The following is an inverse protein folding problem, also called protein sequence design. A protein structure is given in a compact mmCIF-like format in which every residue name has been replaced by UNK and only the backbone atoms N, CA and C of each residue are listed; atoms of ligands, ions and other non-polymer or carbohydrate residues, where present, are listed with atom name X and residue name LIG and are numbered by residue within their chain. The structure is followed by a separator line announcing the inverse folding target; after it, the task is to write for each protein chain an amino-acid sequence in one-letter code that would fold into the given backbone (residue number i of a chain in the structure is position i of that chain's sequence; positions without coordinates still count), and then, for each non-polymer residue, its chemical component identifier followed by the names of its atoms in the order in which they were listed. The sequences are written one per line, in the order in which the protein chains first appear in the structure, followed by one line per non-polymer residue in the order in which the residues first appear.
data_IF_481121370370
#
_entry.id   IF_481121370370
#
_cell.length_a   1.000
_cell.length_b   1.000
_cell.length_c   1.000
_cell.angle_alpha   90.00
_cell.angle_beta   90.00
_cell.angle_gamma   90.00
#
_symmetry.space_group_name_H-M   'P 1'
#
loop_
_entity.id
_entity.type
_entity.pdbx_description
1 polymer ?
#
# COMPACT_ATOMS: atom_id res chain seq x y z
N UNK A 1 -15.15 24.73 -11.44
CA UNK A 1 -14.31 24.63 -10.51
C UNK A 1 -12.96 24.41 -11.04
N UNK A 2 -11.69 24.84 -11.63
CA UNK A 2 -10.96 24.38 -11.57
C UNK A 2 -9.35 24.88 -10.74
N UNK A 3 -8.91 23.78 -9.97
CA UNK A 3 -7.29 24.35 -8.87
C UNK A 3 -6.27 23.66 -9.53
N UNK A 4 -5.09 24.68 -9.13
CA UNK A 4 -3.80 23.85 -10.10
C UNK A 4 -2.98 24.36 -8.52
N UNK A 5 -2.22 23.15 -7.99
CA UNK A 5 -1.03 23.47 -6.95
C UNK A 5 0.27 23.08 -7.54
N UNK A 6 1.42 23.71 -7.60
CA UNK A 6 2.72 23.22 -7.71
C UNK A 6 3.26 23.62 -6.71
N UNK A 7 4.64 22.44 -6.79
CA UNK A 7 5.60 22.53 -5.65
C UNK A 7 5.51 22.97 -4.09
N UNK A 8 4.26 22.30 -3.59
CA UNK A 8 3.59 22.24 -2.71
C UNK A 8 4.01 21.55 -1.56
N UNK A 9 5.05 22.15 -0.31
CA UNK A 9 5.60 21.37 0.56
C UNK A 9 4.83 21.42 1.80
N UNK A 10 4.76 20.12 2.10
CA UNK A 10 4.55 19.53 3.90
C UNK A 10 4.83 18.64 4.85
N UNK A 11 5.59 19.46 5.78
CA UNK A 11 6.25 19.04 6.34
C UNK A 11 7.71 18.55 5.30
N UNK A 12 8.28 17.14 5.29
CA UNK A 12 9.33 16.77 4.38
C UNK A 12 8.44 16.80 3.64
N UNK A 13 7.33 16.33 2.69
CA UNK A 13 6.79 15.89 1.31
C UNK A 13 6.85 16.54 0.73
N UNK A 14 6.89 17.04 -0.24
CA UNK A 14 7.17 17.47 -1.44
C UNK A 14 6.22 16.98 -2.28
N UNK A 15 4.82 17.57 -2.67
CA UNK A 15 3.93 17.34 -4.04
C UNK A 15 3.71 18.33 -4.99
N UNK A 16 4.75 17.83 -6.16
CA UNK A 16 5.00 18.55 -7.18
C UNK A 16 4.14 19.29 -8.03
N UNK A 17 3.08 18.70 -7.99
CA UNK A 17 1.92 19.21 -8.74
C UNK A 17 0.57 18.63 -8.16
N UNK A 18 -0.20 19.55 -7.83
CA UNK A 18 -1.59 18.79 -7.61
C UNK A 18 -2.97 19.35 -8.56
N UNK A 19 -3.70 18.84 -9.28
CA UNK A 19 -4.74 19.48 -9.85
C UNK A 19 -5.95 19.06 -9.57
N UNK A 20 -6.95 20.06 -9.52
CA UNK A 20 -8.23 19.44 -9.16
C UNK A 20 -9.23 20.10 -10.09
N UNK A 21 -10.06 19.17 -10.52
CA UNK A 21 -11.25 19.32 -11.76
C UNK A 21 -12.84 19.46 -10.84
N UNK A 22 -13.37 20.32 -10.66
CA UNK A 22 -15.09 19.96 -9.91
C UNK A 22 -16.09 20.88 -10.99
N UNK A 23 -17.36 20.21 -11.02
CA UNK A 23 -18.05 19.89 -11.99
C UNK A 23 -19.55 20.02 -10.86
N UNK A 24 -20.78 20.65 -11.35
CA UNK A 24 -22.07 20.76 -10.75
C UNK A 24 -21.74 21.49 -9.48
N UNK A 25 -22.98 21.22 -8.91
CA UNK A 25 -23.34 21.82 -7.24
C UNK A 25 -22.92 21.48 -6.19
N UNK A 26 -22.63 21.98 -4.95
CA UNK A 26 -22.48 21.66 -3.64
C UNK A 26 -22.76 20.05 -3.66
N UNK A 27 -24.36 19.95 -3.67
CA UNK A 27 -25.36 19.19 -3.48
C UNK A 27 -24.90 18.03 -4.17
N UNK A 28 -24.35 18.20 -5.59
CA UNK A 28 -24.52 16.79 -6.80
C UNK A 28 -23.42 17.74 -7.55
N UNK A 29 -22.00 16.64 -7.07
CA UNK A 29 -20.45 16.82 -8.19
C UNK A 29 -19.68 15.77 -8.30
N UNK A 30 -18.69 16.16 -9.60
CA UNK A 30 -18.10 15.26 -9.77
C UNK A 30 -16.75 16.01 -9.66
N UNK A 31 -15.71 15.02 -9.17
CA UNK A 31 -14.53 15.87 -9.00
C UNK A 31 -13.53 14.91 -9.08
N UNK A 32 -12.11 15.15 -10.66
CA UNK A 32 -11.22 14.86 -10.87
C UNK A 32 -10.06 15.26 -10.29
N UNK A 33 -9.13 14.48 -9.61
CA UNK A 33 -7.87 15.01 -8.78
C UNK A 33 -6.83 14.22 -9.68
N UNK A 34 -6.00 15.16 -9.78
CA UNK A 34 -4.34 14.24 -9.77
C UNK A 34 -3.24 14.91 -9.67
N UNK A 35 -2.18 13.79 -8.88
CA UNK A 35 -1.38 14.35 -7.81
C UNK A 35 -0.10 13.41 -8.52
N UNK A 36 1.03 14.63 -8.44
CA UNK A 36 2.38 14.10 -8.52
C UNK A 36 3.32 14.15 -7.76
N UNK A 37 3.84 13.02 -7.19
CA UNK A 37 4.55 13.44 -6.15
C UNK A 37 6.05 12.24 -6.53
N UNK A 38 7.03 12.27 -5.80
CA UNK A 38 8.06 11.68 -5.80
C UNK A 38 7.63 9.90 -6.27
N UNK A 39 7.01 9.52 -5.17
CA UNK A 39 6.47 8.06 -4.77
C UNK A 39 5.88 7.74 -5.90
N UNK A 40 5.36 8.48 -6.98
CA UNK A 40 3.96 8.10 -8.31
C UNK A 40 3.55 9.19 -8.55
N UNK A 41 2.55 8.72 -8.76
CA UNK A 41 1.27 9.67 -9.70
C UNK A 41 -0.20 9.18 -8.93
N UNK A 42 -0.85 10.02 -8.58
CA UNK A 42 -2.41 9.43 -8.39
C UNK A 42 -3.15 10.01 -9.34
N UNK A 43 -4.34 9.57 -10.08
CA UNK A 43 -5.79 9.96 -10.59
C UNK A 43 -6.82 9.49 -9.73
N UNK A 44 -7.54 10.44 -9.50
CA UNK A 44 -8.70 9.96 -8.79
C UNK A 44 -10.10 10.60 -9.10
N UNK A 45 -11.23 9.68 -9.73
CA UNK A 45 -12.34 10.55 -10.14
C UNK A 45 -13.36 10.37 -8.67
N UNK A 46 -14.41 11.20 -8.72
CA UNK A 46 -14.92 10.93 -7.19
C UNK A 46 -16.37 11.53 -7.82
N UNK A 47 -17.40 11.25 -7.46
CA UNK A 47 -18.36 11.77 -7.54
C UNK A 47 -19.71 11.75 -6.55
N UNK A 48 -20.37 12.69 -5.92
CA UNK A 48 -20.94 12.50 -4.66
C UNK A 48 -21.77 14.04 -3.89
N UNK A 49 -22.20 14.22 -3.00
CA UNK A 49 -23.02 15.38 -2.65
C UNK A 49 -22.96 15.78 -1.18
N UNK A 50 -22.44 17.34 -0.81
CA UNK A 50 -22.65 17.34 0.57
C UNK A 50 -23.90 17.81 0.89
N UNK A 51 -24.33 17.04 1.98
CA UNK A 51 -25.59 17.85 2.89
C UNK A 51 -25.38 17.24 4.32
N UNK A 52 -25.71 17.87 4.88
CA UNK A 52 -25.85 18.27 6.63
C UNK A 52 -24.89 17.86 6.99
N UNK A 53 -23.62 18.74 6.55
CA UNK A 53 -21.95 18.49 6.96
C UNK A 53 -21.57 17.80 6.64
N UNK A 54 -21.83 16.89 5.62
CA UNK A 54 -21.45 15.21 5.50
C UNK A 54 -21.56 15.36 4.03
N UNK A 55 -19.93 14.86 3.15
CA UNK A 55 -20.18 14.40 2.09
C UNK A 55 -20.21 12.59 1.90
N UNK A 56 -21.18 13.03 0.77
CA UNK A 56 -21.30 11.24 0.56
C UNK A 56 -21.29 10.83 -1.10
N UNK A 57 -20.60 10.07 -1.72
CA UNK A 57 -20.31 9.56 -2.61
C UNK A 57 -19.93 8.32 -3.22
N UNK A 58 -19.64 8.34 -4.39
CA UNK A 58 -18.85 7.25 -4.82
C UNK A 58 -17.73 7.13 -5.38
N UNK A 59 -16.26 6.90 -5.37
CA UNK A 59 -14.86 7.09 -6.08
C UNK A 59 -15.14 5.79 -7.52
N UNK A 60 -15.48 6.18 -8.64
CA UNK A 60 -15.95 5.03 -9.64
C UNK A 60 -13.89 4.58 -10.21
N UNK A 61 -13.44 5.43 -10.01
CA UNK A 61 -11.68 5.06 -10.17
C UNK A 61 -10.76 5.75 -10.14
N UNK A 62 -9.63 4.75 -9.46
CA UNK A 62 -8.21 5.30 -8.25
C UNK A 62 -7.24 4.35 -9.60
N UNK A 63 -6.28 5.47 -10.06
CA UNK A 63 -4.78 4.84 -10.53
C UNK A 63 -3.77 5.30 -9.64
N UNK A 64 -3.14 4.42 -9.48
CA UNK A 64 -1.86 4.69 -9.22
C UNK A 64 -0.47 4.48 -10.40
N UNK A 65 0.07 5.24 -10.82
CA UNK A 65 0.94 5.16 -11.55
C UNK A 65 2.58 5.05 -11.39
N UNK A 66 3.39 5.10 -11.84
CA UNK A 66 5.10 5.14 -12.15
C UNK A 66 5.15 5.29 -10.76
N UNK A 67 4.79 4.22 -9.59
CA UNK A 67 5.14 3.78 -8.08
C UNK A 67 6.40 2.73 -8.10
N UNK A 68 7.36 2.97 -6.99
CA UNK A 68 7.93 2.05 -6.57
C UNK A 68 7.40 0.61 -6.65
N UNK A 69 6.21 0.36 -6.44
CA UNK A 69 5.79 -1.07 -6.53
C UNK A 69 4.82 -1.33 -7.69
N UNK A 70 4.82 -0.53 -9.00
CA UNK A 70 4.47 -0.20 -9.94
C UNK A 70 3.11 0.13 -10.27
N UNK A 71 2.41 -0.62 -10.96
CA UNK A 71 1.43 0.45 -11.72
C UNK A 71 -0.04 -0.09 -11.32
N UNK A 72 -0.89 0.30 -10.14
CA UNK A 72 -2.33 -0.08 -9.98
C UNK A 72 -3.46 0.09 -9.72
N UNK A 73 -4.62 -0.09 -10.20
CA UNK A 73 -6.01 0.08 -10.62
C UNK A 73 -6.80 -0.53 -9.70
N UNK A 74 -7.56 0.51 -9.15
CA UNK A 74 -9.13 0.08 -8.56
C UNK A 74 -9.83 -0.96 -9.19
N UNK A 75 -10.13 -2.34 -8.58
CA UNK A 75 -11.56 -3.48 -9.16
C UNK A 75 -12.38 -2.85 -9.16
N UNK A 76 -13.01 -2.03 -8.40
CA UNK A 76 -14.45 -2.02 -8.03
C UNK A 76 -14.57 -0.25 -7.53
N UNK A 77 -15.74 0.45 -8.01
CA UNK A 77 -15.94 1.60 -7.73
C UNK A 77 -16.18 1.02 -5.86
N UNK A 78 -15.75 2.50 -4.91
CA UNK A 78 -15.96 2.22 -3.48
C UNK A 78 -16.80 3.49 -3.28
N UNK A 79 -17.92 3.17 -1.83
CA UNK A 79 -18.44 4.36 -1.52
C UNK A 79 -17.88 5.19 -0.07
N UNK A 80 -18.12 6.23 -0.06
CA UNK A 80 -16.92 7.30 0.39
C UNK A 80 -18.08 8.19 1.02
N UNK A 81 -18.03 8.37 2.60
CA UNK A 81 -18.99 8.69 3.41
C UNK A 81 -17.68 9.53 4.03
N UNK A 82 -17.62 11.35 4.06
CA UNK A 82 -16.55 11.88 4.81
C UNK A 82 -17.63 13.05 5.66
N UNK A 83 -16.58 13.62 6.88
CA UNK A 83 -17.08 14.81 7.61
C UNK A 83 -16.63 14.76 8.43
N UNK A 84 -16.45 16.47 9.07
CA UNK A 84 -15.62 16.50 10.48
C UNK A 84 -15.14 15.65 11.58
N UNK A 85 -16.37 15.07 11.44
CA UNK A 85 -16.48 13.71 12.57
C UNK A 85 -16.09 12.25 12.38
N UNK A 86 -16.00 11.97 10.90
CA UNK A 86 -15.83 10.83 10.83
C UNK A 86 -14.86 10.37 8.94
N UNK A 87 -14.39 9.92 8.47
CA UNK A 87 -14.37 9.01 7.32
C UNK A 87 -14.68 7.74 7.51
N UNK A 88 -15.60 7.29 6.43
CA UNK A 88 -15.49 5.60 5.98
C UNK A 88 -16.10 5.30 4.51
N UNK A 89 -15.29 4.11 4.18
CA UNK A 89 -15.26 3.63 2.97
C UNK A 89 -16.16 2.34 2.89
N UNK A 90 -16.46 1.75 1.71
CA UNK A 90 -16.79 0.14 1.67
C UNK A 90 -14.92 -0.03 1.56
N UNK A 91 -14.80 -1.68 1.33
CA UNK A 91 -13.38 -2.05 0.92
C UNK A 91 -13.10 -1.39 -0.33
N UNK A 92 -11.63 -1.08 -0.46
CA UNK A 92 -11.08 -0.96 -1.33
C UNK A 92 -10.29 -1.78 -1.87
N UNK A 93 -9.96 -2.27 -2.49
CA UNK A 93 -8.99 -2.73 -4.20
C UNK A 93 -8.52 -2.55 -4.60
N UNK A 94 -6.84 -2.66 -4.89
CA UNK A 94 -6.06 -2.41 -6.12
C UNK A 94 -5.60 -3.54 -6.61
N UNK A 95 -5.58 -3.35 -8.08
CA UNK A 95 -5.14 -4.37 -9.21
C UNK A 95 -3.67 -4.07 -9.30
N UNK A 96 -2.84 -4.61 -9.23
CA UNK A 96 -1.38 -4.64 -10.38
C UNK A 96 -0.78 -6.51 -11.11
N UNK A 97 -1.64 -6.38 -11.95
CA UNK A 97 -1.06 -7.65 -13.18
C UNK A 97 -0.98 -9.00 -12.11
N UNK A 98 -2.19 -9.28 -11.45
CA UNK A 98 -2.50 -10.66 -10.61
C UNK A 98 -2.38 -10.40 -9.20
N UNK A 99 -1.42 -9.08 -8.30
CA UNK A 99 -1.54 -8.68 -7.38
C UNK A 99 -2.16 -7.84 -6.87
N UNK A 100 -3.24 -8.11 -5.59
CA UNK A 100 -3.99 -7.66 -5.12
C UNK A 100 -4.10 -6.68 -4.06
N UNK A 101 -4.44 -5.51 -4.06
CA UNK A 101 -4.19 -5.13 -2.24
C UNK A 101 -5.62 -3.93 -1.76
N UNK A 102 -6.08 -4.89 -0.57
CA UNK A 102 -7.11 -4.41 -0.45
C UNK A 102 -7.05 -3.75 1.07
N UNK A 103 -8.20 -2.81 1.46
CA UNK A 103 -8.15 -1.85 2.71
C UNK A 103 -9.30 -0.85 2.91
N UNK A 104 -9.44 -1.13 4.10
CA UNK A 104 -10.80 -0.04 4.71
C UNK A 104 -10.60 0.99 4.97
N UNK A 105 -10.29 1.63 5.02
CA UNK A 105 -9.63 2.80 5.60
C UNK A 105 -10.83 3.52 6.24
N UNK A 106 -10.73 3.48 7.97
CA UNK A 106 -11.79 4.42 8.84
C UNK A 106 -11.05 5.85 9.28
N UNK A 107 -11.38 6.47 9.81
CA UNK A 107 -10.93 7.69 10.31
C UNK A 107 -12.41 8.75 11.80
N UNK A 108 -11.25 9.13 12.78
CA UNK A 108 -12.11 9.99 13.83
C UNK A 108 -11.54 10.74 14.20
N UNK A 109 -11.61 11.96 14.77
CA UNK A 109 -10.91 12.76 15.34
C UNK A 109 -9.83 12.35 16.98
N UNK A 110 -10.94 11.54 17.25
CA UNK A 110 -10.56 10.42 18.75
C UNK A 110 -9.37 9.02 18.46
N UNK A 111 -9.53 8.67 16.95
CA UNK A 111 -8.86 7.59 17.18
C UNK A 111 -7.98 7.65 15.91
N UNK A 112 -7.94 9.13 15.91
CA UNK A 112 -6.98 8.81 13.99
C UNK A 112 -7.12 8.10 12.82
N UNK A 113 -6.61 7.64 12.12
CA UNK A 113 -6.71 7.02 10.89
C UNK A 113 -6.04 5.35 11.37
N UNK A 114 -7.09 4.81 10.94
CA UNK A 114 -6.85 3.57 10.99
C UNK A 114 -7.08 2.51 9.59
N UNK A 115 -6.61 1.29 8.93
CA UNK A 115 -6.94 0.76 7.85
C UNK A 115 -6.78 -0.85 8.33
N UNK A 116 -7.37 -1.90 7.74
CA UNK A 116 -7.51 -2.91 8.33
C UNK A 116 -7.26 -3.96 6.65
N UNK A 117 -6.84 -4.88 6.20
CA UNK A 117 -7.19 -5.38 4.72
C UNK A 117 -6.20 -6.40 4.47
N UNK A 118 -5.69 -7.03 3.17
CA UNK A 118 -5.21 -8.50 3.15
C UNK A 118 -4.07 -7.93 1.60
N UNK A 119 -2.98 -8.27 1.62
CA UNK A 119 -2.01 -8.69 0.09
C UNK A 119 -2.15 -9.67 -0.09
N UNK A 120 -2.98 -9.92 -1.88
CA UNK A 120 -2.24 -11.20 -2.16
C UNK A 120 -1.75 -11.20 -3.03
N UNK A 121 -0.61 -12.16 -3.76
CA UNK A 121 0.08 -12.45 -4.53
C UNK A 121 1.12 -11.18 -4.92
N UNK A 122 1.42 -10.42 -4.07
CA UNK A 122 2.54 -9.11 -4.10
C UNK A 122 3.81 -10.01 -4.74
N UNK A 123 4.09 -9.48 -6.00
CA UNK A 123 5.58 -9.40 -6.04
C UNK A 123 6.44 -9.07 -4.96
N UNK A 124 7.38 -9.95 -4.52
CA UNK A 124 8.69 -9.33 -3.71
C UNK A 124 9.51 -8.91 -4.48
N UNK A 125 9.44 -8.77 -6.21
CA UNK A 125 10.64 -8.32 -6.49
C UNK A 125 10.07 -6.59 -6.32
N UNK A 126 8.92 -5.92 -5.96
CA UNK A 126 8.91 -4.46 -5.73
C UNK A 126 9.36 -4.00 -4.43
N UNK A 127 9.77 -5.07 -3.76
CA UNK A 127 10.62 -4.82 -2.43
C UNK A 127 12.01 -4.16 -3.18
N UNK A 128 12.27 -4.07 -3.96
CA UNK A 128 13.79 -4.11 -4.07
C UNK A 128 14.09 -2.22 -4.04
N UNK A 129 13.18 -1.76 -3.76
CA UNK A 129 13.43 -0.10 -3.66
C UNK A 129 13.53 -0.07 -1.72
N UNK A 130 13.26 -1.00 -1.65
CA UNK A 130 13.44 -1.12 -0.23
C UNK A 130 14.55 -2.06 0.54
N UNK A 131 15.07 -3.10 -0.23
CA UNK A 131 16.10 -4.22 0.10
C UNK A 131 17.74 -3.82 -0.32
N UNK A 132 18.38 -4.05 -0.15
CA UNK A 132 19.94 -3.97 -0.29
C UNK A 132 19.80 -4.61 -1.58
N UNK A 133 21.26 -3.41 -2.29
CA UNK A 133 20.90 -3.96 -3.63
C UNK A 133 21.74 -5.40 -3.79
N UNK A 134 22.46 -5.93 -2.72
CA UNK A 134 22.42 -7.30 -2.89
C UNK A 134 22.00 -8.75 -2.61
N UNK A 135 20.56 -8.34 -2.44
CA UNK A 135 19.40 -9.19 -2.03
C UNK A 135 18.22 -9.18 -3.03
N UNK A 136 17.81 -10.05 -4.03
CA UNK A 136 17.05 -10.00 -4.64
C UNK A 136 16.06 -11.25 -4.08
N UNK A 137 14.49 -11.09 -3.95
CA UNK A 137 13.61 -11.97 -3.58
C UNK A 137 13.05 -12.18 -4.97
N UNK A 138 12.89 -13.36 -5.03
CA UNK A 138 11.84 -14.33 -6.12
C UNK A 138 10.29 -14.99 -5.80
N UNK A 139 9.36 -14.20 -6.15
CA UNK A 139 7.97 -15.00 -5.91
C UNK A 139 7.25 -14.03 -5.40
N UNK A 140 6.50 -14.52 -4.33
CA UNK A 140 5.22 -13.49 -4.14
C UNK A 140 5.04 -13.49 -2.64
N UNK A 141 4.18 -12.45 -1.67
CA UNK A 141 3.70 -12.58 -0.66
C UNK A 141 2.43 -12.54 -0.36
N UNK A 142 1.45 -12.80 0.48
CA UNK A 142 0.28 -12.37 0.99
C UNK A 142 0.41 -12.25 2.59
N UNK A 143 -0.34 -11.26 2.71
CA UNK A 143 -0.27 -10.27 3.99
C UNK A 143 -2.19 -10.57 3.98
N UNK A 144 -2.08 -10.60 5.70
CA UNK A 144 -3.12 -9.44 6.71
C UNK A 144 -2.67 -8.45 6.95
N UNK A 145 -3.21 -7.37 7.44
CA UNK A 145 -2.81 -5.99 8.10
C UNK A 145 -3.53 -5.50 8.42
N UNK A 146 -2.94 -4.76 9.97
CA UNK A 146 -4.02 -3.90 10.28
C UNK A 146 -3.09 -2.86 10.62
N UNK A 147 -3.31 -1.34 10.24
CA UNK A 147 -2.54 0.12 11.22
C UNK A 147 -3.46 0.70 11.53
N UNK A 148 -3.25 1.76 12.73
CA UNK A 148 -4.38 2.20 13.17
C UNK A 148 -3.17 3.55 14.15
N UNK A 149 -3.83 5.01 14.46
CA UNK A 149 -2.81 5.91 15.15
C UNK A 149 -3.39 5.48 16.39
N UNK A 150 -2.87 5.33 17.75
CA UNK A 150 -2.61 5.64 18.95
C UNK A 150 -2.42 6.71 19.80
N UNK A 151 -3.64 7.82 19.83
CA UNK A 151 -2.90 8.82 20.58
C UNK A 151 -2.10 9.11 19.91
N UNK A 152 -1.71 9.49 18.23
CA UNK A 152 -1.06 9.85 17.30
C UNK A 152 0.24 8.93 16.90
N UNK A 153 0.77 8.23 17.74
CA UNK A 153 1.54 7.08 17.42
C UNK A 153 0.77 6.08 16.77
N UNK A 154 1.75 5.39 15.28
CA UNK A 154 1.35 4.34 14.33
C UNK A 154 1.53 3.17 15.05
N UNK A 155 0.64 2.24 15.02
CA UNK A 155 0.50 1.11 15.93
C UNK A 155 -0.12 0.26 14.57
N UNK A 156 0.91 -1.35 14.45
CA UNK A 156 0.51 -1.88 12.94
C UNK A 156 1.13 -3.30 13.40
N UNK A 157 0.42 -4.35 13.04
CA UNK A 157 0.22 -5.71 12.87
C UNK A 157 0.51 -6.27 11.57
N UNK A 158 1.22 -7.25 11.32
CA UNK A 158 1.45 -7.78 9.64
C UNK A 158 1.79 -9.14 9.74
N UNK A 159 0.57 -10.04 9.40
CA UNK A 159 0.85 -11.31 9.25
C UNK A 159 1.26 -11.71 8.05
N UNK A 160 2.48 -12.02 7.65
CA UNK A 160 3.39 -12.66 6.15
C UNK A 160 3.31 -13.66 5.79
N UNK A 161 2.86 -14.45 4.78
CA UNK A 161 3.11 -15.32 4.36
C UNK A 161 3.83 -15.43 3.26
N UNK A 162 5.09 -16.48 2.69
CA UNK A 162 5.39 -16.44 1.34
C UNK A 162 5.31 -17.80 0.51
N UNK A 163 4.68 -17.98 -0.13
CA UNK A 163 4.70 -18.88 -0.89
C UNK A 163 6.28 -19.56 -0.94
N UNK A 164 6.93 -21.40 -1.28
CA UNK A 164 7.80 -21.83 -1.58
C UNK A 164 8.61 -21.23 -2.70
N UNK A 165 9.58 -20.60 -2.52
CA UNK A 165 10.49 -19.96 -3.63
C UNK A 165 12.03 -19.53 -3.66
N UNK A 166 12.65 -18.71 -3.90
CA UNK A 166 13.88 -18.21 -3.63
C UNK A 166 14.03 -16.74 -3.32
N UNK A 167 15.33 -16.85 -2.50
CA UNK A 167 16.16 -15.56 -1.97
C UNK A 167 17.60 -15.65 -2.64
N UNK A 168 17.64 -14.51 -3.38
CA UNK A 168 19.25 -14.59 -3.95
C UNK A 168 20.20 -13.28 -3.12
N UNK A 169 21.04 -13.78 -2.69
CA UNK A 169 22.39 -12.78 -2.03
C UNK A 169 23.68 -13.10 -2.80
N UNK A 170 23.88 -11.53 -3.44
CA UNK A 170 25.29 -11.18 -3.86
C UNK A 170 26.15 -10.86 -2.72
N UNK A 171 27.33 -11.92 -2.41
CA UNK A 171 28.35 -12.04 -1.66
C UNK A 171 29.48 -10.86 -2.05
N UNK A 172 30.58 -9.92 -1.40
CA UNK A 172 30.90 -9.52 -1.25
C UNK A 172 32.25 -10.19 -2.43
N UNK A 173 32.35 -10.83 -2.50
CA UNK A 173 33.15 -11.33 -4.00
C UNK A 173 32.70 -11.85 -5.23
N UNK A 174 31.13 -10.59 -5.12
CA UNK A 174 30.50 -11.35 -6.98
C UNK A 174 29.65 -12.19 -6.81
N UNK A 175 29.97 -13.30 -5.84
CA UNK A 175 29.53 -14.77 -5.85
C UNK A 175 28.17 -14.59 -5.47
N UNK A 176 26.86 -15.07 -6.36
CA UNK A 176 25.51 -14.66 -5.53
C UNK A 176 25.45 -16.14 -5.32
N UNK A 177 24.91 -16.16 -4.03
CA UNK A 177 24.26 -17.22 -3.43
C UNK A 177 22.41 -17.21 -3.61
N UNK A 178 22.04 -18.29 -3.97
CA UNK A 178 20.47 -18.26 -3.83
C UNK A 178 19.95 -20.24 -2.94
N UNK A 179 19.28 -19.08 -2.05
CA UNK A 179 18.16 -19.94 -0.81
C UNK A 179 16.83 -20.03 -1.01
N UNK A 180 16.54 -21.14 -1.22
CA UNK A 180 15.45 -21.80 -1.54
C UNK A 180 14.86 -22.10 0.02
N UNK A 181 13.58 -21.71 -0.09
CA UNK A 181 12.68 -21.60 1.21
C UNK A 181 11.26 -22.08 0.94
N UNK A 182 10.36 -22.65 1.86
CA UNK A 182 9.51 -23.09 1.81
C UNK A 182 8.51 -22.47 3.43
N UNK A 183 7.38 -22.98 3.03
CA UNK A 183 6.55 -22.76 4.93
C UNK A 183 7.06 -21.40 5.53
N UNK A 184 6.90 -20.04 4.77
CA UNK A 184 7.62 -18.86 5.28
C UNK A 184 6.86 -17.91 5.39
N UNK A 185 6.70 -18.05 7.07
CA UNK A 185 5.86 -16.94 7.81
C UNK A 185 6.42 -15.83 8.39
N UNK A 186 6.07 -14.77 8.97
CA UNK A 186 6.40 -14.14 9.73
C UNK A 186 5.50 -12.82 9.95
N UNK A 187 5.74 -12.66 11.49
CA UNK A 187 4.27 -11.54 11.97
C UNK A 187 5.09 -10.24 12.72
N UNK A 188 5.08 -9.69 12.27
CA UNK A 188 5.17 -8.10 12.04
C UNK A 188 4.56 -7.39 12.93
N UNK A 189 4.99 -6.73 13.97
CA UNK A 189 4.38 -5.44 14.84
C UNK A 189 5.34 -4.12 15.12
N UNK A 190 4.40 -3.30 15.28
CA UNK A 190 5.15 -1.69 15.14
C UNK A 190 4.20 -1.49 16.43
N UNK A 191 5.15 -1.06 17.62
CA UNK A 191 4.26 0.28 17.95
C UNK A 191 5.05 1.43 18.85
N UNK A 192 4.42 2.58 17.72
CA UNK A 192 5.55 3.36 17.68
C UNK A 192 6.78 3.87 17.28
N UNK A 193 7.95 3.35 17.40
CA UNK A 193 9.17 3.51 17.21
C UNK A 193 9.66 1.77 17.18
N UNK A 194 9.16 1.35 17.86
CA UNK A 194 9.59 -0.49 18.05
C UNK A 194 8.76 -1.36 17.61
N UNK A 195 9.62 -1.93 16.07
CA UNK A 195 9.64 -2.86 15.22
C UNK A 195 9.74 -4.16 15.98
N UNK A 196 8.76 -5.59 16.13
CA UNK A 196 9.44 -6.27 16.63
C UNK A 196 8.78 -7.68 15.25
N UNK A 197 9.88 -8.06 15.02
CA UNK A 197 8.94 -9.27 13.74
C UNK A 197 10.13 -10.54 14.23
N UNK A 198 8.84 -11.66 14.20
CA UNK A 198 9.03 -13.31 14.50
C UNK A 198 8.67 -13.72 13.45
N UNK A 199 9.96 -14.31 12.67
CA UNK A 199 10.08 -15.46 11.18
C UNK A 199 10.32 -16.47 11.29
N UNK A 200 9.21 -17.17 10.79
CA UNK A 200 9.72 -18.92 10.92
C UNK A 200 10.04 -19.19 8.92
N UNK A 201 11.37 -19.64 8.85
CA UNK A 201 11.48 -20.00 7.27
C UNK A 201 12.31 -21.61 7.75
N UNK A 202 11.64 -22.08 6.44
CA UNK A 202 12.10 -23.36 6.41
C UNK A 202 13.33 -23.55 5.20
N UNK A 203 14.30 -23.00 5.24
CA UNK A 203 15.63 -23.33 4.13
C UNK A 203 15.42 -25.02 3.03
N UNK A 204 15.52 -25.11 2.12
CA UNK A 204 15.61 -26.34 1.35
C UNK A 204 17.19 -26.32 1.24
N UNK A 205 17.54 -27.24 1.61
CA UNK A 205 18.96 -27.85 1.19
C UNK A 205 18.78 -28.48 -0.02
N UNK A 206 19.56 -28.33 -1.27
CA UNK A 206 19.68 -29.70 -2.10
C UNK A 206 20.57 -30.91 -1.55
N UNK A 207 20.29 -31.73 -0.96
CA UNK A 207 21.29 -32.89 -0.49
C UNK A 207 21.29 -33.56 -1.73
N UNK A 208 22.40 -33.15 -2.91
CA UNK A 208 22.45 -34.40 -4.00
C UNK A 208 23.96 -32.79 -4.32
N UNK A 209 25.13 -33.33 -4.41
CA UNK A 209 26.01 -35.26 -4.32
C UNK A 209 27.25 -35.18 -3.43
N UNK A 210 27.36 -36.10 -2.63
CA UNK A 210 28.12 -36.81 -1.94
C UNK A 210 27.66 -38.41 -1.89
N UNK A 211 27.89 -38.86 -3.11
CA UNK A 211 28.03 -40.22 -4.02
C UNK A 211 28.04 -40.45 -4.86
N UNK A 212 29.55 -40.20 -5.32
CA UNK A 212 30.72 -41.07 -5.69
C UNK A 212 31.47 -40.50 -6.57
#
# INVERSE_FOLDING_TARGET
MNGKLTDFKTGETLIQAATLAGEGTVASHRVTAQVIHEAGKLDVVASGGWKNAQWQGTIPSLTLRDTPAGDWKMLDPINVQASAKALSSSLICLNNQGARACGKPTWTPAAGFSIAGDLQQIPLVMLRPWLPETVSAAGTANADYRFEQRGGKPVANIALRLPDSSVSVRGSKGKTETLQYSNTRADVSLSDRQMEVQAQLDLVSELWAITR
#
